data_IF_355950924353
#
_entry.id   IF_355950924353
#
_cell.length_a   1.000
_cell.length_b   1.000
_cell.length_c   1.000
_cell.angle_alpha   90.00
_cell.angle_beta   90.00
_cell.angle_gamma   90.00
#
_symmetry.space_group_name_H-M   'P 1'
#
loop_
_entity.id
_entity.type
_entity.pdbx_description
1 polymer ?
#
# COMPACT_ATOMS: atom_id res chain seq x y z
N UNK A 1 -13.89 -7.06 -2.77
CA UNK A 1 -12.28 -7.31 -2.17
C UNK A 1 -12.33 -8.76 -1.23
N UNK A 2 -13.30 -8.74 0.17
CA UNK A 2 -13.43 -9.62 1.40
C UNK A 2 -12.98 -11.05 0.42
N UNK A 3 -14.06 -11.42 -0.45
CA UNK A 3 -13.97 -12.70 -1.17
C UNK A 3 -12.28 -12.79 -1.65
N UNK A 4 -11.78 -12.53 -2.07
CA UNK A 4 -9.77 -12.42 -2.42
C UNK A 4 -9.31 -12.43 -1.58
N UNK A 5 -9.35 -11.45 -0.58
CA UNK A 5 -9.02 -11.94 0.98
C UNK A 5 -8.65 -13.24 2.15
N UNK A 6 -10.28 -13.43 1.69
CA UNK A 6 -10.99 -15.12 2.16
C UNK A 6 -10.27 -16.10 1.58
N UNK A 7 -10.09 -16.02 0.19
CA UNK A 7 -10.06 -17.14 -1.04
C UNK A 7 -8.30 -16.72 -0.80
N UNK A 8 -7.70 -15.87 -0.31
CA UNK A 8 -6.02 -15.75 0.02
C UNK A 8 -5.55 -16.25 0.95
N UNK A 9 -6.32 -16.65 2.07
CA UNK A 9 -5.86 -17.06 3.31
C UNK A 9 -6.30 -18.46 3.40
N UNK A 10 -7.20 -18.62 2.51
CA UNK A 10 -7.63 -20.45 2.37
C UNK A 10 -6.61 -21.13 1.60
N UNK A 11 -5.80 -20.08 0.71
CA UNK A 11 -4.73 -21.07 -0.55
C UNK A 11 -3.40 -20.36 0.40
N UNK A 12 -3.42 -19.89 1.60
CA UNK A 12 -1.98 -19.46 2.30
C UNK A 12 -1.64 -18.33 1.83
N UNK A 13 -1.93 -17.56 1.45
CA UNK A 13 -1.61 -16.63 0.28
C UNK A 13 -1.43 -15.43 1.41
N UNK A 14 -2.65 -15.47 2.59
CA UNK A 14 -3.05 -14.58 3.60
C UNK A 14 -3.05 -15.06 4.74
N UNK A 15 -2.22 -14.24 5.69
CA UNK A 15 -2.30 -14.95 6.94
C UNK A 15 -3.52 -14.32 7.85
N UNK A 16 -3.92 -15.01 8.94
CA UNK A 16 -4.76 -14.95 9.65
C UNK A 16 -5.11 -13.54 10.34
N UNK A 17 -3.63 -12.80 10.49
CA UNK A 17 -3.57 -11.48 10.66
C UNK A 17 -3.93 -10.76 9.91
N UNK A 18 -3.89 -11.33 8.69
CA UNK A 18 -3.58 -10.35 7.09
C UNK A 18 -5.41 -10.08 6.63
N UNK A 19 -6.37 -10.91 7.16
CA UNK A 19 -7.76 -10.63 7.60
C UNK A 19 -8.11 -9.52 8.81
N UNK A 20 -7.55 -9.75 9.97
CA UNK A 20 -7.79 -8.37 10.73
C UNK A 20 -6.99 -7.37 10.16
N UNK A 21 -5.87 -6.93 9.50
CA UNK A 21 -5.43 -5.71 9.11
C UNK A 21 -6.28 -5.35 7.97
N UNK A 22 -6.87 -6.26 6.87
CA UNK A 22 -7.71 -6.05 5.87
C UNK A 22 -9.16 -5.51 6.89
N UNK A 23 -9.76 -5.19 7.85
CA UNK A 23 -11.16 -5.31 8.55
C UNK A 23 -10.21 -4.14 9.16
N UNK A 24 -9.43 -3.70 9.76
CA UNK A 24 -8.83 -2.16 10.34
C UNK A 24 -8.54 -1.46 8.90
N UNK A 25 -8.29 -1.65 7.79
CA UNK A 25 -8.14 -0.94 6.66
C UNK A 25 -9.69 -0.76 5.99
N UNK A 26 -10.74 -1.33 6.06
CA UNK A 26 -12.23 -1.37 5.85
C UNK A 26 -12.75 0.00 6.68
N UNK A 27 -12.24 -0.35 7.84
CA UNK A 27 -12.85 1.06 8.86
C UNK A 27 -12.12 2.33 8.70
N UNK A 28 -10.93 2.28 8.02
CA UNK A 28 -10.84 3.55 7.80
C UNK A 28 -10.90 4.26 6.40
N UNK A 29 -11.61 3.36 5.25
CA UNK A 29 -11.97 3.20 4.33
C UNK A 29 -13.06 3.95 4.35
N UNK A 30 -14.08 3.51 5.06
CA UNK A 30 -15.24 3.90 5.64
C UNK A 30 -15.54 5.87 6.23
N UNK A 31 -14.38 5.97 6.57
CA UNK A 31 -14.11 7.14 7.32
C UNK A 31 -13.53 7.94 6.30
N UNK A 32 -12.83 7.37 5.29
CA UNK A 32 -13.02 8.21 3.77
C UNK A 32 -13.51 8.37 2.51
N UNK A 33 -14.57 7.93 2.98
CA UNK A 33 -15.48 7.76 1.59
C UNK A 33 -15.49 7.20 1.05
N UNK A 34 -14.41 5.32 0.93
CA UNK A 34 -14.11 4.48 0.02
C UNK A 34 -14.02 5.24 -1.24
N UNK A 35 -12.77 6.47 -1.59
CA UNK A 35 -12.38 7.14 -2.57
C UNK A 35 -11.28 7.50 -2.54
N UNK A 36 -10.78 7.83 -3.61
CA UNK A 36 -8.84 8.49 -3.82
C UNK A 36 -8.81 9.57 -3.41
N UNK A 37 -8.41 10.32 -2.41
CA UNK A 37 -8.89 11.47 -1.86
C UNK A 37 -7.69 12.23 -2.55
N UNK A 38 -7.72 13.71 -2.15
CA UNK A 38 -6.73 14.62 -3.28
C UNK A 38 -5.11 14.50 -2.29
N UNK A 39 -5.14 14.39 -1.04
CA UNK A 39 -3.90 14.27 -0.59
C UNK A 39 -3.29 12.65 -0.86
N UNK A 40 -4.42 11.97 -0.96
CA UNK A 40 -3.80 10.76 -1.67
C UNK A 40 -2.84 10.71 -3.04
N UNK A 41 -4.12 11.58 -3.57
CA UNK A 41 -3.24 11.51 -5.07
C UNK A 41 -1.98 12.64 -5.44
N UNK A 42 -2.13 13.19 -4.55
CA UNK A 42 -0.72 14.06 -4.27
C UNK A 42 0.58 12.58 -4.05
N UNK A 43 0.37 11.95 -3.03
CA UNK A 43 1.65 11.01 -2.14
C UNK A 43 1.91 9.95 -3.70
N UNK A 44 0.34 9.72 -4.16
CA UNK A 44 0.61 8.62 -5.53
C UNK A 44 1.87 9.48 -6.50
N UNK A 45 1.73 10.58 -6.60
CA UNK A 45 2.52 11.41 -7.74
C UNK A 45 3.73 11.33 -7.09
N UNK A 46 3.87 11.86 -6.21
CA UNK A 46 5.41 11.40 -5.75
C UNK A 46 5.84 10.38 -5.14
N UNK A 47 5.17 9.24 -4.90
CA UNK A 47 5.56 7.92 -4.72
C UNK A 47 6.19 7.53 -6.35
N UNK A 48 5.15 7.71 -7.65
CA UNK A 48 5.92 7.64 -9.00
C UNK A 48 6.81 8.10 -8.91
N UNK A 49 7.25 9.66 -9.14
CA UNK A 49 8.27 10.15 -9.33
C UNK A 49 10.00 9.54 -8.49
N UNK A 50 9.73 8.89 -7.13
CA UNK A 50 10.22 8.41 -6.49
C UNK A 50 11.29 7.25 -6.61
N UNK A 51 10.43 6.45 -7.35
CA UNK A 51 10.48 5.49 -8.04
C UNK A 51 11.13 5.18 -8.84
N UNK A 52 11.08 6.03 -10.39
CA UNK A 52 11.40 6.08 -11.40
C UNK A 52 12.87 6.90 -11.21
N UNK A 53 12.87 7.72 -10.07
CA UNK A 53 14.33 8.17 -9.42
C UNK A 53 15.02 7.44 -8.57
N UNK A 54 14.63 6.14 -8.57
CA UNK A 54 15.52 4.85 -7.65
C UNK A 54 16.25 4.54 -8.32
N UNK A 55 17.74 4.74 -8.12
CA UNK A 55 18.91 3.58 -8.34
C UNK A 55 18.73 2.25 -7.97
N UNK A 56 17.82 1.82 -7.68
CA UNK A 56 17.71 0.37 -7.11
C UNK A 56 16.06 0.16 -6.63
N UNK A 57 15.28 0.70 -7.08
CA UNK A 57 13.68 0.54 -6.74
C UNK A 57 13.53 -0.85 -5.93
N UNK A 58 12.78 -1.28 -5.12
CA UNK A 58 12.15 -2.80 -4.59
C UNK A 58 10.62 -1.96 -3.98
N UNK A 59 10.04 -3.29 -4.86
CA UNK A 59 8.61 -3.89 -4.12
C UNK A 59 8.13 -4.70 -3.05
N UNK A 60 8.46 -4.48 -1.89
CA UNK A 60 7.86 -5.36 -0.99
C UNK A 60 6.64 -5.97 -1.09
N UNK A 61 6.28 -7.49 -1.13
CA UNK A 61 5.64 -8.07 -1.46
C UNK A 61 4.78 -8.74 -0.41
N UNK A 62 3.23 -8.36 0.50
CA UNK A 62 3.04 -9.31 1.13
C UNK A 62 1.81 -10.07 0.87
N UNK A 63 1.15 -11.18 1.54
CA UNK A 63 0.48 -11.73 1.30
C UNK A 63 -0.97 -10.72 0.67
N UNK A 64 -1.21 -9.77 1.68
CA UNK A 64 -2.39 -9.03 1.46
C UNK A 64 -1.87 -8.10 0.17
N UNK A 65 -0.97 -7.93 -0.64
CA UNK A 65 -0.77 -7.35 -1.57
C UNK A 65 -0.66 -8.32 -2.49
N UNK A 66 -0.33 -9.54 -2.70
CA UNK A 66 -0.51 -10.50 -3.72
C UNK A 66 -2.15 -10.80 -3.93
N UNK A 67 -2.68 -10.87 -2.92
CA UNK A 67 -4.44 -11.38 -3.00
C UNK A 67 -4.97 -10.48 -3.65
N UNK A 68 -4.47 -9.04 -3.51
CA UNK A 68 -5.74 -7.88 -4.15
C UNK A 68 -5.13 -7.33 -5.23
N UNK A 69 -4.06 -7.22 -5.43
CA UNK A 69 -3.49 -6.42 -6.89
C UNK A 69 -2.17 -6.82 -7.54
N UNK A 70 -1.94 -8.57 -7.29
CA UNK A 70 -0.91 -9.10 -7.84
C UNK A 70 -0.42 -8.20 -9.70
N UNK A 71 -1.34 -8.39 -10.59
CA UNK A 71 -1.09 -7.56 -11.70
C UNK A 71 -0.30 -6.57 -11.71
N UNK A 72 -1.09 -5.36 -11.14
CA UNK A 72 -0.51 -4.09 -10.73
C UNK A 72 0.80 -3.91 -9.70
N UNK A 73 1.20 -5.08 -9.45
CA UNK A 73 2.68 -4.73 -8.67
C UNK A 73 3.68 -5.54 -9.48
N UNK A 74 3.22 -6.29 -10.67
CA UNK A 74 4.40 -6.56 -11.62
C UNK A 74 3.94 -5.73 -12.85
N UNK A 75 3.29 -4.48 -13.05
CA UNK A 75 3.00 -3.83 -14.03
C UNK A 75 4.27 -2.50 -13.44
N UNK A 76 3.56 -2.80 -11.93
CA UNK A 76 4.45 -1.24 -11.24
C UNK A 76 5.98 -1.42 -11.51
N UNK A 77 6.44 -2.54 -11.16
CA UNK A 77 7.48 -3.56 -10.76
C UNK A 77 8.22 -3.21 -12.20
N UNK A 78 7.85 -3.25 -13.30
CA UNK A 78 8.32 -3.01 -15.13
C UNK A 78 8.24 -1.98 -15.13
N UNK A 79 7.74 -1.07 -14.97
CA UNK A 79 7.41 0.70 -15.13
C UNK A 79 8.22 1.46 -14.91
N UNK A 80 8.79 0.80 -13.54
CA UNK A 80 9.94 1.35 -12.92
C UNK A 80 11.24 0.90 -12.78
N UNK A 81 11.28 -0.38 -13.29
CA UNK A 81 12.47 -1.09 -13.32
C UNK A 81 12.95 -1.52 -11.94
N UNK A 82 12.03 -1.81 -10.94
CA UNK A 82 12.15 -2.65 -9.76
C UNK A 82 12.05 -4.20 -9.28
N UNK A 83 12.79 -4.41 -8.85
CA UNK A 83 12.86 -5.98 -7.66
C UNK A 83 11.37 -6.13 -7.05
N UNK A 84 10.67 -7.57 -7.37
CA UNK A 84 9.99 -7.85 -6.22
C UNK A 84 10.52 -8.84 -5.29
N UNK A 85 10.69 -8.15 -4.39
CA UNK A 85 10.47 -9.01 -3.11
C UNK A 85 9.58 -9.21 -2.14
N UNK A 86 9.24 -10.71 -1.83
CA UNK A 86 8.16 -11.23 -1.29
C UNK A 86 8.85 -11.35 0.35
N UNK A 87 8.29 -10.21 1.27
CA UNK A 87 8.59 -10.35 2.49
C UNK A 87 7.38 -10.58 3.51
N UNK A 88 7.56 -11.47 4.26
CA UNK A 88 6.21 -11.66 5.28
C UNK A 88 6.87 -11.67 6.98
N UNK A 89 5.88 -11.33 7.25
CA UNK A 89 5.70 -10.98 9.52
C UNK A 89 6.09 -12.04 9.93
N UNK A 90 4.90 -13.31 9.41
CA UNK A 90 5.19 -14.71 9.15
C UNK A 90 5.82 -15.69 8.09
N UNK A 91 6.79 -15.95 8.29
CA UNK A 91 7.23 -16.70 7.17
C UNK A 91 6.91 -18.14 7.24
N UNK A 92 6.62 -18.81 6.41
CA UNK A 92 6.24 -20.10 5.95
C UNK A 92 6.61 -20.62 4.75
N UNK A 93 6.94 -21.95 4.45
CA UNK A 93 7.39 -22.24 3.33
C UNK A 93 6.98 -22.30 2.36
N UNK A 94 5.45 -22.96 2.58
CA UNK A 94 4.11 -22.89 1.75
C UNK A 94 3.69 -21.14 1.34
N UNK A 95 3.42 -20.48 2.43
CA UNK A 95 3.21 -19.08 2.27
C UNK A 95 3.96 -18.58 1.11
N UNK A 96 5.25 -18.94 1.19
CA UNK A 96 5.90 -17.86 0.66
C UNK A 96 6.02 -18.33 -1.18
N UNK A 97 5.83 -20.27 -1.59
CA UNK A 97 5.31 -20.58 -2.31
C UNK A 97 4.34 -19.85 -3.20
N UNK A 98 3.57 -19.86 -2.39
CA UNK A 98 1.66 -19.56 -2.59
C UNK A 98 1.74 -17.82 -3.14
N UNK A 99 2.20 -17.50 -2.96
CA UNK A 99 2.32 -16.10 -3.42
C UNK A 99 3.72 -15.93 -4.01
N UNK A 100 4.23 -16.47 -4.39
CA UNK A 100 4.96 -16.48 -5.83
C UNK A 100 4.69 -17.53 -6.95
N UNK A 101 3.58 -18.41 -6.84
CA UNK A 101 2.89 -18.79 -7.41
C UNK A 101 1.75 -17.76 -7.95
N UNK A 102 1.06 -17.34 -7.39
CA UNK A 102 0.82 -15.76 -7.63
C UNK A 102 1.40 -14.77 -8.44
N UNK A 103 1.93 -14.57 -8.13
CA UNK A 103 3.23 -13.26 -9.06
C UNK A 103 3.41 -13.70 -10.40
N UNK A 104 3.94 -15.27 -10.12
CA UNK A 104 4.06 -15.68 -11.91
C UNK A 104 3.11 -16.00 -12.29
N UNK A 105 2.05 -16.48 -12.00
CA UNK A 105 0.64 -16.10 -12.93
C UNK A 105 0.58 -15.00 -13.28
N UNK A 106 0.71 -13.83 -12.23
CA UNK A 106 0.74 -12.77 -13.01
C UNK A 106 1.63 -12.08 -13.94
N UNK A 107 2.21 -12.75 -14.27
CA UNK A 107 3.85 -12.14 -15.00
C UNK A 107 4.93 -11.88 -14.56
N UNK A 108 5.33 -11.74 -13.12
CA UNK A 108 6.78 -11.91 -12.76
C UNK A 108 8.13 -12.86 -13.00
N UNK A 109 8.57 -12.14 -13.75
CA UNK A 109 10.02 -12.96 -14.10
C UNK A 109 10.70 -13.57 -13.16
N UNK A 110 11.06 -12.18 -12.10
CA UNK A 110 12.30 -12.75 -10.99
C UNK A 110 11.28 -12.45 -9.65
N UNK A 111 11.97 -12.93 -8.33
CA UNK A 111 11.06 -12.64 -7.37
C UNK A 111 12.33 -13.48 -6.26
N UNK A 112 12.04 -11.99 -5.37
CA UNK A 112 13.39 -12.56 -4.38
C UNK A 112 12.54 -12.70 -3.10
N UNK A 113 13.66 -12.93 -1.82
CA UNK A 113 13.33 -13.40 -0.77
C UNK A 113 12.50 -14.81 -0.46
N UNK A 114 12.48 -15.62 -1.60
CA UNK A 114 12.22 -16.68 -1.18
C UNK A 114 13.30 -17.81 -1.55
N UNK A 115 13.45 -18.83 -0.52
CA UNK A 115 14.08 -20.09 -0.44
C UNK A 115 15.56 -19.69 -0.07
N UNK A 116 16.75 -20.10 -0.96
CA UNK A 116 18.01 -19.54 -0.81
C UNK A 116 17.99 -18.62 -0.93
N UNK A 117 17.34 -17.54 -1.69
CA UNK A 117 17.71 -16.12 -1.91
C UNK A 117 17.22 -15.18 -0.44
N UNK A 118 16.42 -15.86 0.33
CA UNK A 118 16.36 -14.75 1.67
C UNK A 118 17.48 -15.02 2.62
N UNK A 119 18.88 -14.65 2.15
CA UNK A 119 20.25 -14.49 2.67
C UNK A 119 20.49 -13.35 3.06
N UNK A 120 19.94 -12.42 3.53
CA UNK A 120 20.47 -11.47 4.17
C UNK A 120 19.36 -11.03 5.05
N UNK A 121 20.10 -10.18 6.22
CA UNK A 121 19.29 -9.75 7.33
C UNK A 121 19.05 -8.03 7.54
N UNK A 122 18.17 -7.06 7.81
CA UNK A 122 18.28 -5.77 8.72
C UNK A 122 18.74 -5.72 10.11
N UNK A 123 19.93 -5.11 9.94
CA UNK A 123 20.35 -5.37 11.15
C UNK A 123 19.58 -4.49 12.57
N UNK A 124 18.57 -3.12 12.33
CA UNK A 124 17.74 -3.32 13.09
C UNK A 124 16.95 -3.66 13.47
N UNK A 125 16.53 -4.66 12.66
CA UNK A 125 15.65 -5.76 13.53
C UNK A 125 15.86 -6.81 14.29
N UNK A 126 15.42 -7.44 15.62
CA UNK A 126 16.02 -8.04 16.24
C UNK A 126 15.06 -9.69 15.87
N UNK A 127 14.01 -9.44 15.28
CA UNK A 127 12.37 -10.81 15.15
C UNK A 127 13.46 -11.41 13.84
N UNK A 128 12.46 -12.48 12.89
CA UNK A 128 12.87 -13.03 11.70
C UNK A 128 12.29 -12.37 10.64
N UNK A 129 11.90 -11.33 11.12
CA UNK A 129 11.15 -9.88 10.21
C UNK A 129 12.76 -9.44 9.44
N UNK A 130 13.92 -9.45 9.94
CA UNK A 130 14.84 -9.35 9.53
C UNK A 130 15.60 -9.81 8.15
N UNK A 131 14.79 -11.07 8.03
CA UNK A 131 15.59 -11.42 6.46
C UNK A 131 14.83 -11.16 5.73
N UNK A 132 15.78 -10.98 5.08
CA UNK A 132 15.65 -10.17 3.25
C UNK A 132 16.59 -10.50 2.35
N UNK A 133 16.75 -9.94 0.71
CA UNK A 133 17.19 -11.12 0.10
C UNK A 133 18.51 -9.72 -0.12
N UNK A 134 19.73 -9.88 0.02
CA UNK A 134 20.96 -9.41 -0.34
C UNK A 134 20.92 -8.59 -1.84
N UNK A 135 20.18 -9.27 -2.47
CA UNK A 135 19.66 -7.92 -4.10
C UNK A 135 18.95 -7.40 -3.82
N UNK A 136 17.86 -7.59 -3.31
CA UNK A 136 16.40 -6.62 -2.76
C UNK A 136 16.69 -5.66 -1.83
N UNK A 137 15.81 -5.64 -1.05
CA UNK A 137 15.55 -4.42 -0.02
C UNK A 137 16.81 -4.51 0.57
N UNK A 138 17.70 -4.89 0.85
CA UNK A 138 19.18 -4.90 1.56
C UNK A 138 20.01 -3.72 1.02
N UNK A 139 19.78 -3.52 -0.65
CA UNK A 139 20.72 -2.64 -1.44
C UNK A 139 19.96 -1.54 -1.99
N UNK A 140 18.51 -1.84 -1.72
CA UNK A 140 17.28 -0.76 -1.89
C UNK A 140 17.60 0.55 -1.63
N UNK A 141 17.32 1.94 -2.63
CA UNK A 141 17.57 3.07 -2.17
C UNK A 141 15.99 3.61 -1.91
N UNK A 142 15.26 3.12 -2.73
CA UNK A 142 13.59 3.31 -2.75
C UNK A 142 13.20 1.96 -2.03
N UNK A 143 12.19 1.57 -1.70
CA UNK A 143 11.37 0.58 -0.80
C UNK A 143 9.61 0.75 -1.45
N UNK A 144 9.11 0.14 -1.75
CA UNK A 144 7.65 -0.06 -1.25
C UNK A 144 6.96 -1.11 -0.46
N UNK A 145 6.52 -0.13 0.59
CA UNK A 145 5.72 -1.16 1.45
C UNK A 145 4.41 -1.23 1.67
N UNK A 146 3.08 -1.83 0.81
CA UNK A 146 1.94 -2.12 1.73
C UNK A 146 1.03 -2.61 2.71
N UNK A 147 0.68 -2.04 3.58
CA UNK A 147 0.03 -2.92 4.70
C UNK A 147 1.08 -3.37 5.77
N UNK A 148 1.99 -2.48 6.11
CA UNK A 148 3.41 -2.72 6.73
C UNK A 148 3.41 -2.18 8.28
N UNK A 149 4.43 -3.29 9.05
CA UNK A 149 4.65 -2.82 10.00
C UNK A 149 5.52 -2.21 10.50
N UNK A 150 5.08 -1.27 11.48
CA UNK A 150 5.99 0.08 11.69
C UNK A 150 7.37 -0.32 12.42
N UNK A 151 7.50 -1.11 12.97
CA UNK A 151 9.09 -1.24 13.41
C UNK A 151 10.08 -1.90 12.36
N UNK A 152 9.29 -2.15 11.53
CA UNK A 152 10.03 -2.38 9.78
C UNK A 152 9.91 -1.29 9.08
N UNK A 153 9.20 -0.25 8.80
CA UNK A 153 9.20 1.18 8.09
C UNK A 153 10.45 1.80 9.10
N UNK A 154 10.25 1.76 10.52
CA UNK A 154 11.01 2.18 11.19
C UNK A 154 12.88 2.13 10.88
N UNK A 155 12.70 0.52 10.99
CA UNK A 155 14.54 0.34 10.28
C UNK A 155 14.61 0.60 8.64
N UNK A 156 13.93 1.02 8.12
CA UNK A 156 14.89 0.49 6.74
C UNK A 156 14.53 2.31 6.56
N UNK A 157 13.84 3.32 7.58
CA UNK A 157 14.06 4.75 7.21
C UNK A 157 15.49 5.02 8.14
N UNK A 158 15.80 4.29 9.13
CA UNK A 158 17.39 4.16 10.13
C UNK A 158 18.20 3.89 9.28
N UNK A 159 17.60 3.09 7.81
CA UNK A 159 18.88 3.20 6.85
C UNK A 159 19.18 3.62 5.96
N UNK A 160 18.36 4.46 6.18
CA UNK A 160 18.33 5.65 5.18
C UNK A 160 17.81 5.68 3.82
N UNK A 161 16.92 4.66 3.93
CA UNK A 161 16.20 4.10 2.79
C UNK A 161 14.98 4.84 2.24
N UNK A 162 14.05 5.60 1.10
CA UNK A 162 13.50 6.06 0.56
C UNK A 162 12.29 4.78 0.96
N UNK A 163 11.05 5.41 1.81
CA UNK A 163 10.48 4.15 2.14
C UNK A 163 8.71 4.64 1.54
N UNK A 164 8.28 4.18 0.39
CA UNK A 164 7.17 4.30 0.10
C UNK A 164 5.88 3.71 1.09
N UNK A 165 4.65 4.06 1.88
CA UNK A 165 3.90 3.58 2.11
C UNK A 165 2.64 3.40 1.53
N UNK A 166 1.91 2.04 1.37
CA UNK A 166 0.44 2.39 1.33
C UNK A 166 -0.62 1.83 2.55
N UNK A 167 -1.49 2.50 3.16
CA UNK A 167 -1.81 2.61 4.69
C UNK A 167 -2.67 3.23 4.92
N UNK A 168 -4.05 2.88 4.83
CA UNK A 168 -5.45 3.34 5.42
C UNK A 168 -5.34 4.39 6.54
N UNK A 169 -4.51 3.79 7.42
CA UNK A 169 -4.60 4.46 8.54
C UNK A 169 -3.53 5.89 8.64
N UNK A 170 -3.84 6.65 8.76
CA UNK A 170 -3.14 7.97 8.60
C UNK A 170 -2.28 8.37 10.03
N UNK A 171 -2.61 6.94 11.58
CA UNK A 171 -2.14 7.34 12.36
C UNK A 171 -1.18 6.42 12.80
N UNK A 172 -1.03 5.15 12.03
CA UNK A 172 -0.09 4.46 11.64
C UNK A 172 1.40 4.54 12.14
N UNK A 173 2.08 3.46 13.03
CA UNK A 173 3.82 4.38 13.03
C UNK A 173 4.11 3.96 11.40
N UNK A 174 3.84 3.12 10.78
CA UNK A 174 4.48 3.16 9.61
C UNK A 174 4.28 4.34 8.72
N UNK A 175 2.51 4.81 8.52
CA UNK A 175 2.34 5.94 7.84
C UNK A 175 2.91 7.45 8.48
N UNK A 176 3.34 7.33 9.97
CA UNK A 176 4.14 8.58 10.11
C UNK A 176 5.58 8.47 9.99
N UNK A 177 6.15 7.34 9.57
CA UNK A 177 7.75 7.63 9.69
C UNK A 177 7.65 7.19 8.25
N UNK A 178 6.62 6.63 7.45
CA UNK A 178 7.63 6.73 5.85
C UNK A 178 7.90 7.83 4.73
N UNK A 179 8.79 7.84 4.18
CA UNK A 179 8.96 9.18 3.59
C UNK A 179 8.02 10.06 2.65
N UNK A 180 7.01 8.89 2.05
CA UNK A 180 5.52 9.30 1.41
C UNK A 180 4.41 7.91 1.92
N UNK A 181 3.76 8.48 2.05
CA UNK A 181 2.68 7.64 2.46
C UNK A 181 1.19 7.83 1.93
N UNK A 182 0.85 7.33 1.09
CA UNK A 182 -0.83 6.71 0.26
C UNK A 182 -1.19 6.61 1.33
N UNK A 183 -2.38 7.48 1.63
CA UNK A 183 -3.50 6.67 2.28
C UNK A 183 -4.63 6.72 1.51
N UNK A 184 -4.70 5.80 1.09
CA UNK A 184 -5.90 4.56 -0.09
C UNK A 184 -5.84 3.49 0.03
N UNK A 185 -6.65 3.17 -0.25
CA UNK A 185 -6.87 1.44 -0.30
C UNK A 185 -6.03 1.12 -1.39
N UNK A 186 -5.34 -0.21 -1.01
CA UNK A 186 -4.18 -0.79 -2.20
C UNK A 186 -4.62 -1.27 -3.69
N UNK A 187 -6.12 -1.44 -4.15
CA UNK A 187 -7.31 -1.92 -5.22
C UNK A 187 -7.32 -0.46 -5.96
N UNK A 188 -7.12 0.53 -4.94
CA UNK A 188 -7.26 2.33 -5.89
C UNK A 188 -6.25 2.48 -6.24
N UNK A 189 -5.54 2.57 -4.90
CA UNK A 189 -4.00 3.20 -5.52
C UNK A 189 -3.36 2.00 -6.15
N UNK A 190 -3.00 0.69 -6.23
CA UNK A 190 -2.36 0.33 -7.26
C UNK A 190 -2.27 0.63 -8.87
N UNK A 191 -3.58 0.37 -9.60
CA UNK A 191 -3.64 1.01 -10.75
C UNK A 191 -3.40 2.64 -11.04
N UNK A 192 -3.73 3.11 -9.84
CA UNK A 192 -3.44 4.12 -10.04
C UNK A 192 -1.99 5.14 -10.38
N UNK A 193 -1.42 4.20 -9.35
CA UNK A 193 0.32 4.52 -9.31
C UNK A 193 0.78 3.91 -10.69
N UNK A 194 0.47 2.72 -10.71
CA UNK A 194 0.98 2.47 -12.46
C UNK A 194 0.80 3.96 -13.55
N UNK A 195 -0.30 3.99 -13.34
CA UNK A 195 -1.09 4.82 -14.48
C UNK A 195 -0.04 6.55 -14.32
N UNK A 196 -0.31 6.91 -12.89
CA UNK A 196 1.06 7.92 -12.97
C UNK A 196 1.98 7.75 -12.84
N UNK A 197 2.91 6.89 -12.93
CA UNK A 197 4.17 6.39 -13.32
C UNK A 197 4.87 6.49 -14.93
N UNK A 198 3.47 5.77 -15.47
CA UNK A 198 3.50 6.16 -16.88
C UNK A 198 3.29 7.04 -17.71
N UNK A 199 2.71 7.83 -17.15
CA UNK A 199 2.45 9.74 -17.25
C UNK A 199 3.62 10.16 -17.20
N UNK A 200 4.28 9.73 -15.91
CA UNK A 200 5.65 11.19 -15.43
C UNK A 200 7.02 10.29 -16.10
N UNK A 201 7.02 9.16 -16.68
CA UNK A 201 8.24 8.54 -16.54
C UNK A 201 8.38 9.50 -18.46
N UNK A 202 7.56 9.84 -19.29
CA UNK A 202 7.35 10.46 -20.36
C UNK A 202 7.83 12.18 -20.03
N UNK A 203 7.88 12.38 -18.67
CA UNK A 203 8.38 13.93 -18.40
C UNK A 203 9.98 13.88 -18.29
N UNK A 204 10.32 15.10 -18.33
CA UNK A 204 12.01 15.38 -17.70
C UNK A 204 12.16 15.13 -16.36
N UNK A 205 13.29 14.24 -16.00
CA UNK A 205 13.50 14.09 -14.79
C UNK A 205 13.86 15.02 -13.89
N UNK A 206 14.19 16.80 -14.35
CA UNK A 206 14.04 17.94 -13.59
C UNK A 206 12.37 18.10 -12.66
N UNK A 207 10.98 17.87 -13.86
CA UNK A 207 10.04 18.01 -13.12
C UNK A 207 9.78 17.07 -12.14
N UNK A 208 10.70 15.66 -12.53
CA UNK A 208 10.24 14.42 -11.33
C UNK A 208 11.06 15.14 -9.51
N UNK A 209 11.95 15.52 -10.22
CA UNK A 209 12.88 16.17 -8.76
C UNK A 209 11.92 17.48 -8.17
N UNK A 210 11.81 17.98 -8.68
CA UNK A 210 10.92 19.22 -8.54
C UNK A 210 9.00 18.75 -7.73
N UNK A 211 8.61 17.93 -8.21
CA UNK A 211 7.78 16.96 -7.44
C UNK A 211 7.92 16.82 -6.24
N UNK A 212 9.22 16.04 -5.90
CA UNK A 212 9.89 15.27 -4.61
C UNK A 212 9.92 16.49 -3.35
N UNK A 213 10.59 17.75 -4.86
CA UNK A 213 11.07 19.17 -3.32
C UNK A 213 9.91 19.62 -2.78
N UNK A 214 9.09 19.64 -3.56
CA UNK A 214 7.79 20.27 -3.09
C UNK A 214 6.54 19.30 -2.48
N UNK A 215 7.00 18.15 -2.58
CA UNK A 215 6.27 17.34 -0.95
C UNK A 215 6.42 16.67 0.20
N UNK A 216 5.15 17.69 0.95
CA UNK A 216 5.35 17.13 2.35
C UNK A 216 4.54 16.64 2.82
N UNK A 217 5.16 14.92 3.17
CA UNK A 217 4.13 13.77 4.29
C UNK A 217 3.40 14.16 4.97
N UNK A 218 3.90 14.95 5.99
CA UNK A 218 3.31 15.81 7.24
C UNK A 218 2.53 16.40 6.37
N UNK A 219 2.24 17.37 5.54
CA UNK A 219 1.07 17.66 5.08
C UNK A 219 -0.10 16.72 4.38
N UNK A 220 0.31 16.10 3.75
CA UNK A 220 -0.79 15.09 3.18
C UNK A 220 -1.28 14.34 4.63
N UNK A 221 -0.86 14.20 5.46
CA UNK A 221 -1.60 13.47 6.27
C UNK A 221 -2.12 14.34 7.26
N UNK A 222 -1.78 15.14 7.45
CA UNK A 222 -2.78 17.03 8.11
C UNK A 222 -3.78 16.84 6.90
N UNK A 223 -3.74 16.67 5.90
CA UNK A 223 -4.69 17.21 5.11
C UNK A 223 -5.84 15.99 5.10
N UNK A 224 -5.56 14.67 5.27
CA UNK A 224 -5.96 13.30 5.21
C UNK A 224 -6.84 13.45 6.22
N UNK A 225 -6.42 13.57 7.97
CA UNK A 225 -6.94 13.98 8.80
C UNK A 225 -8.04 15.16 8.75
N UNK A 226 -7.52 15.99 8.38
CA UNK A 226 -8.92 16.97 8.47
C UNK A 226 -9.90 16.78 7.28
N UNK A 227 -9.90 16.31 6.18
CA UNK A 227 -11.07 15.15 5.00
C UNK A 227 -11.59 14.40 6.60
N UNK A 228 -11.32 12.96 7.72
CA UNK A 228 -11.89 12.56 8.15
C UNK A 228 -12.79 13.48 9.37
N UNK A 229 -12.13 14.49 9.96
CA UNK A 229 -12.87 15.22 10.76
C UNK A 229 -14.17 15.97 10.19
N UNK A 230 -13.75 16.22 9.15
CA UNK A 230 -14.79 16.91 8.12
C UNK A 230 -16.41 16.67 7.73
N UNK A 231 -15.67 15.28 7.45
CA UNK A 231 -16.36 14.02 6.53
C UNK A 231 -17.22 13.33 8.35
N UNK A 232 -16.68 13.47 9.75
CA UNK A 232 -17.15 12.84 10.23
C UNK A 232 -18.42 14.02 11.27
N UNK A 233 -17.76 15.54 10.90
CA UNK A 233 -18.68 16.54 11.39
C UNK A 233 -20.12 16.38 10.64
N UNK A 234 -20.01 16.42 9.74
CA UNK A 234 -20.99 16.16 8.53
C UNK A 234 -22.25 15.09 8.34
N UNK A 235 -21.55 13.97 8.85
CA UNK A 235 -22.09 12.52 8.70
C UNK A 235 -23.17 13.15 10.22
N UNK A 236 -22.51 13.37 11.67
CA UNK A 236 -23.07 14.31 12.82
C UNK A 236 -24.45 14.73 12.36
N UNK A 237 -23.95 15.85 11.79
CA UNK A 237 -24.94 17.04 11.54
C UNK A 237 -26.10 15.82 11.08
N UNK A 238 -25.79 15.03 10.03
CA UNK A 238 -26.77 14.19 9.56
C UNK A 238 -27.59 13.42 10.24
N UNK A 239 -27.19 13.33 11.04
CA UNK A 239 -28.28 12.45 12.13
C UNK A 239 -27.50 10.86 12.15
N UNK A 240 -25.98 10.74 11.70
CA UNK A 240 -25.52 9.41 11.62
C UNK A 240 -26.12 8.91 10.42
N UNK A 241 -26.52 9.31 9.06
CA UNK A 241 -26.72 8.77 7.91
C UNK A 241 -25.49 9.72 6.84
N UNK A 242 -25.05 8.45 6.24
CA UNK A 242 -23.72 8.36 5.38
C UNK A 242 -24.31 9.43 3.80
N UNK A 243 -23.45 10.34 3.51
CA UNK A 243 -23.72 10.91 2.35
C UNK A 243 -24.23 9.73 1.01
N UNK A 244 -23.14 8.64 0.74
CA UNK A 244 -23.53 8.02 0.04
C UNK A 244 -25.08 6.53 0.11
N UNK A 245 -25.23 7.05 1.18
CA UNK A 245 -26.74 6.00 1.77
C UNK A 245 -27.74 7.14 1.31
N UNK A 246 -27.57 8.30 1.31
CA UNK A 246 -28.93 9.49 1.30
C UNK A 246 -29.43 9.14 -0.40
N UNK A 247 -29.14 8.87 -1.56
CA UNK A 247 -30.11 7.68 -2.75
C UNK A 247 -30.27 7.15 -2.18
N UNK A 248 -30.37 5.86 -1.54
CA UNK A 248 -30.52 4.59 -1.22
C UNK A 248 -31.59 4.88 -0.33
N UNK A 249 -31.30 5.40 0.71
CA UNK A 249 -32.13 5.53 1.74
C UNK A 249 -33.60 5.93 1.44
N UNK A 250 -33.34 6.94 0.61
CA UNK A 250 -35.06 7.29 -0.20
C UNK A 250 -35.54 6.51 -0.40
N UNK A 251 -34.92 5.85 -1.54
CA UNK A 251 -35.57 4.25 -2.25
C UNK A 251 -36.27 3.27 -0.91
N UNK A 252 -35.50 2.84 -0.08
CA UNK A 252 -36.10 1.85 1.06
C UNK A 252 -36.92 2.16 2.32
N UNK A 253 -36.49 3.67 2.27
CA UNK A 253 -38.27 4.36 3.48
C UNK A 253 -39.66 4.86 2.56
N UNK A 254 -39.28 5.21 1.27
CA UNK A 254 -40.30 5.25 0.37
C UNK A 254 -41.18 4.28 0.64
N UNK A 255 -40.69 3.00 0.87
CA UNK A 255 -41.53 1.49 0.55
C UNK A 255 -42.27 0.91 2.08
N UNK A 256 -41.53 2.25 3.35
CA UNK A 256 -41.97 1.88 4.64
C UNK A 256 -43.36 2.87 4.78
N UNK A 257 -43.38 3.69 3.85
CA UNK A 257 -44.59 4.82 3.75
C UNK A 257 -45.98 4.69 3.31
N UNK A 258 -45.24 3.73 2.43
CA UNK A 258 -46.58 2.79 1.62
C UNK A 258 -47.46 2.00 1.38
N UNK A 259 -46.97 1.80 3.04
CA UNK A 259 -47.63 0.01 3.64
C UNK A 259 -48.08 0.85 5.08
#
# INVERSE_FOLDING_TARGET
MRHKIIHGMEHDIVAKAGLIAHGRGEAFDYLLGERTQEPAKKAIRAAAAALLLARYPVISVNGNLAALSPKETVELAEEVGAKIEINLFYRRPERLEAIKRVLEEAGAKEILGVGETANGEIPEISSVRRVVDRRGILIADTVLVPIEDGDRTQALRKMGKTVIAIDLNPLSRTAQLASITIVDNIVRCMPLLVKETRKLKKKPEKELVKILKEYDNREVLSETLKIIRDRLTQIAEAGGTIPEISEVYLEVCQDEISK
#
